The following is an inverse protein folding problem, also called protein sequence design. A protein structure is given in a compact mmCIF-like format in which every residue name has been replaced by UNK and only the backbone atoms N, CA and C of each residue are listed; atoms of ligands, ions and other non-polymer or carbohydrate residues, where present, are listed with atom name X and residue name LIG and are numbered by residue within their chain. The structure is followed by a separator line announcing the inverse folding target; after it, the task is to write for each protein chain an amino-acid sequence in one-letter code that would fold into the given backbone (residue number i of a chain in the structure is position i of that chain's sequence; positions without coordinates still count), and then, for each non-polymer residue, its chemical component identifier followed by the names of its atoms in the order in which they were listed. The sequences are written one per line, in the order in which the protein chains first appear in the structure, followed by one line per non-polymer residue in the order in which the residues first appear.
data_IF_947764067917
#
_entry.id   IF_947764067917
#
_cell.length_a   1.000
_cell.length_b   1.000
_cell.length_c   1.000
_cell.angle_alpha   90.00
_cell.angle_beta   90.00
_cell.angle_gamma   90.00
#
_symmetry.space_group_name_H-M   'P 1'
#
loop_
_entity.id
_entity.type
_entity.pdbx_description
1 polymer ?
#
# COMPACT_ATOMS: atom_id res chain seq x y z
N UNK A 1 17.45 -49.71 63.85
CA UNK A 1 16.93 -49.37 62.66
C UNK A 1 17.64 -48.75 61.54
N UNK A 2 17.90 -48.60 60.80
CA UNK A 2 18.34 -47.57 59.38
C UNK A 2 17.25 -47.20 58.91
N UNK A 3 17.68 -45.07 58.77
CA UNK A 3 17.04 -44.94 57.93
C UNK A 3 18.39 -43.66 56.90
N UNK A 4 19.18 -44.03 56.81
CA UNK A 4 19.58 -43.64 55.40
C UNK A 4 18.25 -42.73 54.29
N UNK A 5 18.67 -41.58 54.21
CA UNK A 5 17.49 -41.15 52.87
C UNK A 5 18.32 -39.94 52.48
N UNK A 6 19.30 -39.95 51.54
CA UNK A 6 19.77 -38.99 50.30
C UNK A 6 18.42 -38.51 49.59
N UNK A 7 19.04 -37.17 49.36
CA UNK A 7 18.12 -36.28 47.88
C UNK A 7 18.49 -35.17 48.02
N UNK A 8 19.65 -34.96 47.42
CA UNK A 8 19.99 -34.35 45.71
C UNK A 8 19.45 -32.57 45.89
N UNK A 9 20.55 -31.93 45.04
CA UNK A 9 20.70 -30.80 44.72
C UNK A 9 20.22 -31.09 42.70
N UNK A 10 19.04 -30.44 42.55
CA UNK A 10 19.16 -30.25 41.04
C UNK A 10 18.60 -29.16 40.86
N UNK A 11 19.04 -27.62 40.63
CA UNK A 11 18.81 -27.10 39.25
C UNK A 11 18.01 -26.27 38.80
N UNK A 12 17.90 -25.07 39.34
CA UNK A 12 16.93 -24.10 38.76
C UNK A 12 17.08 -24.17 37.31
N UNK A 13 15.85 -24.38 36.33
CA UNK A 13 15.68 -24.49 35.10
C UNK A 13 15.07 -23.24 34.57
N UNK A 14 15.42 -21.74 34.64
CA UNK A 14 15.11 -20.64 34.44
C UNK A 14 13.97 -20.79 32.64
N UNK A 15 12.95 -20.63 32.92
CA UNK A 15 11.85 -20.67 32.22
C UNK A 15 11.81 -19.46 31.14
N UNK A 16 12.71 -19.33 30.11
CA UNK A 16 12.41 -18.32 29.41
C UNK A 16 11.19 -18.04 28.75
N UNK A 17 9.98 -17.19 28.70
CA UNK A 17 8.75 -17.44 28.19
C UNK A 17 9.55 -17.60 26.77
N UNK A 18 8.95 -18.32 25.54
CA UNK A 18 8.74 -18.27 24.27
C UNK A 18 7.75 -17.14 23.64
N UNK A 19 8.65 -16.12 23.10
CA UNK A 19 7.99 -15.05 22.56
C UNK A 19 6.90 -16.08 21.40
N UNK A 20 5.72 -15.29 21.07
CA UNK A 20 5.06 -15.66 19.70
C UNK A 20 5.30 -15.04 18.80
N UNK A 21 6.28 -15.96 18.05
CA UNK A 21 6.39 -15.57 16.73
C UNK A 21 5.23 -15.05 16.26
N UNK A 22 5.13 -13.75 16.03
CA UNK A 22 4.24 -13.09 14.92
C UNK A 22 4.49 -12.85 13.49
N UNK A 23 3.91 -14.19 13.04
CA UNK A 23 3.82 -14.50 11.97
C UNK A 23 3.52 -12.75 11.34
N UNK A 24 5.10 -12.75 10.19
CA UNK A 24 4.81 -11.56 9.37
C UNK A 24 3.93 -12.38 8.14
N UNK A 25 2.81 -11.73 8.22
CA UNK A 25 2.08 -12.27 6.87
C UNK A 25 2.17 -10.88 5.80
N UNK A 26 3.61 -10.89 5.34
CA UNK A 26 4.22 -10.04 3.85
C UNK A 26 2.82 -10.92 3.12
N UNK A 27 2.28 -9.17 3.11
CA UNK A 27 0.79 -8.76 2.24
C UNK A 27 1.77 -8.28 0.84
N UNK A 28 1.22 -9.31 0.31
CA UNK A 28 1.89 -9.87 -1.38
C UNK A 28 1.76 -8.54 -2.02
N UNK A 29 2.76 -7.48 -2.26
CA UNK A 29 3.03 -6.58 -3.11
C UNK A 29 4.30 -7.17 -4.19
N UNK A 30 3.67 -7.81 -4.75
CA UNK A 30 5.05 -8.75 -5.52
C UNK A 30 5.26 -8.64 -6.76
N UNK A 31 4.72 -7.16 -7.36
CA UNK A 31 4.82 -6.37 -8.45
C UNK A 31 5.81 -5.36 -9.32
N UNK A 32 6.80 -5.03 -9.72
CA UNK A 32 7.18 -4.12 -9.99
C UNK A 32 6.17 -3.03 -10.51
N UNK A 33 6.94 -2.02 -10.36
CA UNK A 33 5.77 -1.20 -10.83
C UNK A 33 4.94 -1.28 -12.73
N UNK A 34 3.44 -1.41 -12.22
CA UNK A 34 2.54 -1.39 -13.44
C UNK A 34 2.36 -0.70 -14.59
N UNK A 35 2.22 -0.99 -15.91
CA UNK A 35 1.58 0.05 -16.87
C UNK A 35 0.28 -0.33 -16.62
N UNK A 36 -0.67 0.77 -16.23
CA UNK A 36 -2.13 0.56 -16.47
C UNK A 36 -2.81 1.34 -17.32
N UNK A 37 -2.07 2.31 -18.71
CA UNK A 37 -2.73 2.77 -19.54
C UNK A 37 -3.07 4.37 -18.76
N UNK A 38 -2.78 4.60 -17.48
CA UNK A 38 -3.20 6.02 -17.16
C UNK A 38 -2.38 6.84 -17.25
N UNK A 39 -2.32 7.85 -18.40
CA UNK A 39 -1.14 9.11 -18.35
C UNK A 39 -1.53 10.76 -17.96
N UNK A 40 -1.75 10.62 -16.76
CA UNK A 40 -1.85 12.34 -16.43
C UNK A 40 -1.05 13.26 -16.94
N UNK A 41 -1.94 14.36 -17.44
CA UNK A 41 -0.64 15.25 -18.21
C UNK A 41 -0.36 16.40 -16.77
N UNK A 42 -0.81 16.39 -16.22
CA UNK A 42 -0.96 17.62 -14.81
C UNK A 42 -1.32 16.67 -13.88
N UNK A 43 -1.31 17.83 -12.49
CA UNK A 43 -1.79 17.00 -10.55
C UNK A 43 -3.50 17.42 -11.13
N UNK A 44 -4.25 16.25 -10.97
CA UNK A 44 -5.65 16.21 -11.24
C UNK A 44 -6.74 17.28 -10.19
N UNK A 45 -7.71 17.78 -10.52
CA UNK A 45 -8.77 18.30 -9.58
C UNK A 45 -8.96 17.39 -8.98
N UNK A 46 -8.65 17.09 -7.30
CA UNK A 46 -9.49 16.46 -6.49
C UNK A 46 -10.50 17.15 -5.20
N UNK A 47 -11.56 15.97 -5.66
CA UNK A 47 -12.69 16.60 -4.53
C UNK A 47 -12.67 16.03 -3.57
N UNK A 48 -13.15 16.38 -2.42
CA UNK A 48 -13.50 15.26 -1.43
C UNK A 48 -14.89 14.73 -1.45
N UNK A 49 -14.75 13.21 -1.12
CA UNK A 49 -16.10 12.89 -1.05
C UNK A 49 -16.79 13.25 0.42
N UNK A 50 -17.76 13.73 0.17
CA UNK A 50 -18.79 13.93 1.36
C UNK A 50 -19.30 13.08 2.32
N UNK A 51 -18.91 13.04 3.62
CA UNK A 51 -18.60 12.10 4.46
C UNK A 51 -17.25 10.86 4.65
N UNK A 52 -16.67 11.52 3.94
CA UNK A 52 -15.56 10.47 4.23
C UNK A 52 -14.19 10.78 3.73
N UNK A 53 -12.64 10.27 4.37
CA UNK A 53 -11.95 10.86 4.31
C UNK A 53 -11.09 10.36 2.98
N UNK A 54 -12.19 10.07 2.17
CA UNK A 54 -11.60 10.11 0.46
C UNK A 54 -11.58 11.54 -0.58
N UNK A 55 -10.80 11.35 -1.32
CA UNK A 55 -11.12 12.17 -2.49
C UNK A 55 -11.01 11.56 -3.78
N UNK A 56 -11.63 12.30 -4.95
CA UNK A 56 -12.06 11.48 -6.17
C UNK A 56 -11.72 12.66 -6.92
N UNK A 57 -11.23 12.33 -8.03
CA UNK A 57 -11.02 12.88 -9.37
C UNK A 57 -12.39 13.16 -10.30
N UNK A 58 -13.16 14.37 -10.40
CA UNK A 58 -14.43 14.03 -11.22
C UNK A 58 -14.09 14.70 -12.71
N UNK A 59 -12.98 15.15 -12.99
CA UNK A 59 -12.44 15.62 -14.52
C UNK A 59 -11.87 14.12 -15.19
N UNK A 60 -11.42 13.46 -14.43
CA UNK A 60 -10.89 12.28 -14.89
C UNK A 60 -12.13 11.22 -15.02
N UNK A 61 -11.17 10.88 -16.65
CA UNK A 61 -12.48 9.30 -17.13
C UNK A 61 -11.83 8.27 -16.46
N UNK A 62 -11.63 8.29 -15.52
CA UNK A 62 -10.93 6.72 -14.58
C UNK A 62 -11.59 6.69 -12.96
N UNK A 63 -11.33 5.50 -12.52
CA UNK A 63 -11.92 5.05 -10.98
C UNK A 63 -10.35 5.55 -10.04
N UNK A 64 -10.43 7.15 -9.85
CA UNK A 64 -9.34 8.11 -9.49
C UNK A 64 -9.47 8.58 -8.37
N UNK A 65 -8.89 7.93 -7.12
CA UNK A 65 -9.25 8.08 -5.62
C UNK A 65 -7.99 8.97 -4.97
N UNK A 66 -7.78 9.53 -3.82
CA UNK A 66 -6.63 9.90 -3.04
C UNK A 66 -7.33 9.51 -1.71
N UNK A 67 -6.80 8.59 -0.85
CA UNK A 67 -6.73 8.35 0.79
C UNK A 67 -5.46 7.75 0.95
N UNK A 68 -5.49 8.62 2.77
CA UNK A 68 -4.42 8.96 3.00
C UNK A 68 -2.94 8.57 2.91
N UNK A 69 -2.69 9.62 1.78
CA UNK A 69 -1.13 10.01 1.62
C UNK A 69 -0.96 9.32 0.28
N UNK A 70 -2.05 8.05 -0.67
CA UNK A 70 -1.68 7.83 -1.05
C UNK A 70 -2.97 7.89 -2.62
N UNK A 71 -2.69 7.78 -3.87
CA UNK A 71 -3.40 7.60 -5.18
C UNK A 71 -3.56 6.13 -5.28
N UNK A 72 -5.11 6.20 -5.53
CA UNK A 72 -5.68 4.84 -5.73
C UNK A 72 -6.59 4.73 -6.53
N UNK A 73 -6.23 3.80 -7.50
CA UNK A 73 -6.66 3.46 -8.60
C UNK A 73 -7.61 2.26 -8.93
N UNK A 74 -9.13 2.19 -9.58
CA UNK A 74 -9.53 0.53 -9.83
C UNK A 74 -9.62 0.66 -11.38
N UNK A 75 -8.59 -0.13 -11.79
CA UNK A 75 -8.64 -0.83 -13.27
C UNK A 75 -8.51 -2.01 -13.34
N UNK A 76 -9.34 -2.59 -14.61
CA UNK A 76 -9.16 -3.91 -14.84
C UNK A 76 -9.44 -4.92 -13.93
N UNK A 77 -10.59 -4.68 -12.76
CA UNK A 77 -11.14 -5.45 -11.74
C UNK A 77 -9.94 -4.95 -10.61
N UNK A 78 -9.21 -4.73 -10.82
CA UNK A 78 -7.89 -4.47 -9.81
C UNK A 78 -7.53 -2.95 -9.15
N UNK A 79 -7.01 -3.11 -7.54
CA UNK A 79 -6.74 -2.01 -7.42
C UNK A 79 -5.61 -1.87 -7.46
N UNK A 80 -4.62 -0.27 -7.47
CA UNK A 80 -3.51 -0.19 -7.90
C UNK A 80 -3.57 1.21 -7.44
N UNK A 81 -2.19 1.25 -5.90
CA UNK A 81 -1.74 2.44 -5.72
C UNK A 81 -0.39 3.09 -6.12
N UNK A 82 -0.56 4.51 -5.98
CA UNK A 82 0.94 5.09 -6.29
C UNK A 82 0.77 6.56 -4.82
N UNK A 83 1.89 7.01 -4.65
CA UNK A 83 2.58 8.00 -3.63
C UNK A 83 2.25 9.16 -4.85
N UNK A 84 2.73 9.11 -5.91
CA UNK A 84 2.13 10.03 -7.07
C UNK A 84 1.61 10.29 -7.59
N UNK A 85 0.90 11.27 -8.70
CA UNK A 85 -0.17 11.38 -9.43
C UNK A 85 -0.42 10.57 -10.46
N UNK A 86 0.42 10.32 -11.42
CA UNK A 86 0.39 9.79 -12.42
C UNK A 86 1.59 8.64 -12.28
N UNK A 87 1.43 7.73 -11.34
CA UNK A 87 2.46 7.08 -11.06
C UNK A 87 4.02 7.04 -10.71
N UNK A 88 4.54 5.65 -10.91
CA UNK A 88 4.48 4.59 -11.59
C UNK A 88 3.21 3.88 -10.26
N UNK A 89 2.82 3.25 -10.60
CA UNK A 89 1.46 2.53 -9.97
C UNK A 89 2.11 0.61 -9.93
N UNK A 90 1.61 0.46 -8.59
CA UNK A 90 1.87 -1.10 -8.07
C UNK A 90 0.23 -1.41 -7.97
N UNK A 91 0.14 -2.79 -8.29
CA UNK A 91 -1.00 -3.86 -7.59
C UNK A 91 -1.18 -3.40 -6.12
N UNK A 92 -2.50 -3.98 -6.14
CA UNK A 92 -2.41 -4.41 -4.35
C UNK A 92 -3.74 -5.52 -4.31
N UNK A 93 -3.76 -6.09 -3.55
CA UNK A 93 -4.39 -7.10 -3.31
C UNK A 93 -5.83 -6.54 -2.58
N UNK A 94 -7.09 -7.42 -2.86
CA UNK A 94 -8.41 -7.36 -2.55
C UNK A 94 -8.51 -7.18 -0.94
N UNK A 95 -7.45 -8.05 -0.63
CA UNK A 95 -7.28 -8.19 1.27
C UNK A 95 -6.60 -7.38 1.27
N UNK A 96 -6.00 -5.70 0.58
CA UNK A 96 -5.05 -5.29 1.16
C UNK A 96 -5.59 -3.73 1.28
N UNK A 97 -6.61 -3.52 0.30
CA UNK A 97 -7.26 -2.20 0.01
C UNK A 97 -8.17 -1.63 1.56
N UNK A 98 -7.75 -0.49 2.04
CA UNK A 98 -8.18 0.37 2.85
C UNK A 98 -9.37 0.17 2.91
N UNK A 99 -10.25 0.13 4.02
CA UNK A 99 -11.80 -0.22 4.20
C UNK A 99 -12.58 1.52 3.29
N UNK A 100 -11.72 2.24 3.58
CA UNK A 100 -12.66 3.51 3.33
C UNK A 100 -12.75 3.90 1.71
N UNK A 101 -11.50 3.44 1.20
CA UNK A 101 -11.52 3.06 -0.31
C UNK A 101 -12.26 1.96 -1.23
N UNK A 102 -12.77 1.18 -0.21
CA UNK A 102 -13.98 -0.02 -0.25
C UNK A 102 -15.45 0.69 -0.16
N UNK A 103 -15.39 2.03 0.82
CA UNK A 103 -16.58 2.41 1.48
C UNK A 103 -17.01 3.26 0.29
N UNK A 104 -16.73 3.49 -0.69
CA UNK A 104 -16.70 4.42 -1.83
C UNK A 104 -18.18 4.29 -2.18
N UNK A 105 -18.75 5.06 -2.34
CA UNK A 105 -20.47 4.90 -3.02
C UNK A 105 -19.89 4.84 -4.38
N UNK A 106 -21.00 3.94 -5.10
CA UNK A 106 -21.04 3.68 -6.54
C UNK A 106 -20.57 5.03 -7.39
N UNK A 107 -21.73 6.09 -6.93
CA UNK A 107 -21.68 7.07 -7.89
C UNK A 107 -20.16 8.10 -8.16
N UNK A 108 -19.26 7.80 -7.70
CA UNK A 108 -17.63 8.30 -7.35
C UNK A 108 -16.73 7.43 -8.48
N UNK A 109 -17.23 6.35 -8.74
CA UNK A 109 -16.51 5.75 -9.73
C UNK A 109 -16.80 6.50 -11.53
N UNK A 110 -15.93 7.15 -12.18
CA UNK A 110 -16.19 7.13 -13.19
C UNK A 110 -16.38 6.76 -14.25
N UNK A 111 -15.56 5.25 -13.94
CA UNK A 111 -15.26 4.29 -14.94
C UNK A 111 -15.84 3.10 -14.42
N UNK A 112 -17.60 3.30 -13.52
CA UNK A 112 -17.66 2.04 -13.12
C UNK A 112 -17.57 0.40 -13.72
N UNK A 113 -17.24 -0.38 -13.42
CA UNK A 113 -17.36 -1.79 -14.32
C UNK A 113 -19.12 -2.09 -14.65
N UNK A 114 -19.02 -3.09 -15.90
CA UNK A 114 -20.55 -3.20 -16.13
C UNK A 114 -21.39 -3.92 -14.94
N UNK A 115 -20.77 -4.82 -13.75
CA UNK A 115 -21.29 -5.45 -13.19
C UNK A 115 -21.72 -4.38 -11.63
N UNK A 116 -21.22 -3.54 -11.87
CA UNK A 116 -21.90 -2.47 -10.68
C UNK A 116 -23.21 -1.77 -11.35
N UNK A 117 -23.68 -2.02 -12.47
CA UNK A 117 -25.01 -1.56 -13.12
C UNK A 117 -26.03 -2.25 -12.13
N UNK A 118 -27.13 -1.09 -11.64
CA UNK A 118 -27.97 -1.92 -10.72
C UNK A 118 -27.78 -1.64 -9.38
N UNK A 119 -26.55 -1.18 -8.52
CA UNK A 119 -26.24 -1.47 -7.70
C UNK A 119 -26.28 0.15 -7.32
N UNK A 120 -26.66 0.52 -5.94
CA UNK A 120 -27.34 1.69 -5.49
C UNK A 120 -25.55 2.52 -5.17
N UNK A 121 -26.36 4.18 -5.74
CA UNK A 121 -25.47 5.18 -6.35
C UNK A 121 -24.94 5.45 -5.21
N UNK A 122 -25.28 5.66 -3.95
CA UNK A 122 -25.82 6.19 -2.65
C UNK A 122 -24.76 5.40 -1.40
N UNK A 123 -24.33 3.59 -2.15
CA UNK A 123 -23.96 2.74 -1.57
C UNK A 123 -22.16 2.29 -1.58
N UNK A 124 -21.62 2.03 -1.28
CA UNK A 124 -20.11 1.18 -1.41
C UNK A 124 -20.62 0.08 -2.59
N UNK A 125 -20.09 -0.29 -3.44
CA UNK A 125 -20.16 -1.35 -4.41
C UNK A 125 -20.00 -2.60 -3.83
N UNK A 126 -20.83 -3.97 -3.88
CA UNK A 126 -20.76 -4.84 -3.36
C UNK A 126 -19.93 -6.09 -3.84
N UNK A 127 -18.45 -5.68 -3.16
CA UNK A 127 -17.18 -6.65 -3.62
C UNK A 127 -17.44 -7.92 -3.15
N UNK A 128 -18.07 -8.94 -2.52
CA UNK A 128 -18.10 -10.14 -2.28
C UNK A 128 -19.02 -10.58 -3.53
N UNK A 129 -19.80 -9.55 -4.47
CA UNK A 129 -19.75 -10.35 -5.88
C UNK A 129 -18.62 -10.53 -6.79
N UNK A 130 -17.79 -9.84 -6.70
CA UNK A 130 -16.69 -9.67 -7.49
C UNK A 130 -15.55 -11.13 -6.52
N UNK A 131 -14.94 -10.68 -5.39
CA UNK A 131 -14.09 -11.70 -4.33
C UNK A 131 -14.46 -12.81 -4.09
N UNK A 132 -15.30 -12.58 -3.89
CA UNK A 132 -16.48 -13.90 -3.06
C UNK A 132 -16.33 -13.75 -1.91
N UNK A 133 -17.05 -15.15 -1.10
CA UNK A 133 -17.72 -15.25 -0.35
C UNK A 133 -16.82 -15.03 1.26
N UNK A 134 -15.67 -15.65 0.74
CA UNK A 134 -14.27 -15.92 1.53
C UNK A 134 -13.70 -14.02 1.83
N UNK A 135 -13.56 -13.52 0.93
CA UNK A 135 -13.20 -12.21 0.99
C UNK A 135 -14.21 -11.73 2.31
N UNK A 136 -15.69 -11.81 2.08
CA UNK A 136 -16.31 -10.98 3.17
C UNK A 136 -16.38 -11.85 3.68
N UNK A 137 -15.79 -12.87 4.32
CA UNK A 137 -16.04 -13.74 5.47
C UNK A 137 -14.46 -13.03 6.14
N UNK A 138 -13.49 -12.73 5.54
CA UNK A 138 -12.37 -12.27 6.41
C UNK A 138 -11.72 -10.81 6.48
N UNK A 139 -12.90 -9.90 5.70
CA UNK A 139 -13.36 -8.44 6.38
C UNK A 139 -14.77 -8.58 6.65
N UNK A 140 -15.51 -9.06 7.28
CA UNK A 140 -16.41 -9.13 7.86
C UNK A 140 -16.52 -7.78 9.06
N UNK A 141 -18.00 -7.02 9.07
CA UNK A 141 -18.21 -5.68 9.21
C UNK A 141 -17.78 -4.77 8.48
N UNK A 142 -16.58 -5.03 7.55
CA UNK A 142 -15.69 -3.58 6.44
C UNK A 142 -16.61 -2.62 6.06
N UNK A 143 -18.16 -3.21 5.77
CA UNK A 143 -19.21 -2.10 5.46
C UNK A 143 -19.79 -1.40 6.47
N UNK A 144 -19.71 -1.93 8.19
CA UNK A 144 -20.53 -1.32 8.93
C UNK A 144 -19.62 -0.09 9.86
N UNK A 145 -20.01 0.94 9.79
CA UNK A 145 -19.33 2.28 9.91
C UNK A 145 -20.28 3.48 10.70
N UNK A 146 -19.38 3.78 11.71
CA UNK A 146 -20.27 5.43 11.53
C UNK A 146 -19.62 6.45 10.94
N UNK A 147 -19.97 6.93 10.00
CA UNK A 147 -19.65 7.87 9.52
C UNK A 147 -19.23 9.17 10.57
N UNK A 148 -19.91 10.01 10.94
CA UNK A 148 -19.13 10.62 12.25
C UNK A 148 -18.18 10.21 12.51
N UNK A 149 -17.54 8.98 12.72
CA UNK A 149 -16.36 8.89 13.58
C UNK A 149 -15.29 8.75 12.04
N UNK A 150 -15.21 8.97 11.00
CA UNK A 150 -14.70 8.99 10.01
C UNK A 150 -13.02 10.09 10.54
N UNK A 151 -12.00 9.76 10.13
CA UNK A 151 -10.62 10.78 10.26
C UNK A 151 -10.68 11.68 9.46
N UNK A 152 -9.94 12.94 9.85
CA UNK A 152 -9.64 13.73 8.95
C UNK A 152 -8.74 13.73 7.59
N UNK A 153 -9.66 13.97 6.75
CA UNK A 153 -9.15 13.96 5.07
C UNK A 153 -7.52 14.11 5.31
N UNK A 154 -6.37 13.27 4.58
CA UNK A 154 -4.91 13.46 4.54
C UNK A 154 -5.24 15.03 3.85
N UNK A 155 -4.17 15.83 3.98
CA UNK A 155 -4.02 16.88 3.05
C UNK A 155 -3.47 16.46 1.21
N UNK A 156 -3.78 17.23 0.29
CA UNK A 156 -3.61 16.93 -0.89
C UNK A 156 -2.28 16.94 -0.94
N UNK A 157 -1.34 16.37 -1.86
CA UNK A 157 0.06 16.70 -1.94
C UNK A 157 0.58 17.52 -2.86
N UNK A 158 -0.31 19.13 -2.43
CA UNK A 158 -0.37 20.22 -3.56
C UNK A 158 0.98 20.41 -4.42
N UNK A 159 2.16 20.23 -3.57
CA UNK A 159 3.78 20.27 -4.24
C UNK A 159 3.78 19.50 -5.36
N UNK A 160 2.69 18.38 -5.92
CA UNK A 160 2.88 17.56 -6.91
C UNK A 160 2.65 18.28 -8.29
N UNK A 161 1.89 19.22 -8.05
CA UNK A 161 0.61 20.31 -9.08
C UNK A 161 2.22 21.34 -10.04
N UNK A 162 3.65 21.03 -9.55
CA UNK A 162 4.81 21.63 -10.36
C UNK A 162 5.63 20.77 -10.92
N UNK A 163 4.86 19.14 -11.17
CA UNK A 163 5.42 18.53 -11.67
C UNK A 163 4.84 17.63 -12.90
N UNK A 164 4.64 18.27 -13.88
CA UNK A 164 3.56 18.18 -14.82
C UNK A 164 4.28 18.12 -16.35
N UNK A 165 3.58 16.72 -17.19
CA UNK A 165 4.60 16.35 -18.22
C UNK A 165 6.00 16.07 -17.89
N UNK A 166 6.92 16.80 -18.84
CA UNK A 166 8.41 16.42 -18.99
C UNK A 166 9.19 16.73 -17.52
N UNK A 167 8.50 17.28 -16.44
CA UNK A 167 9.12 17.72 -15.19
C UNK A 167 8.86 16.27 -14.38
N UNK A 168 7.67 15.70 -14.71
CA UNK A 168 7.69 14.45 -13.75
C UNK A 168 8.46 13.59 -13.69
N UNK A 169 8.61 13.50 -12.07
CA UNK A 169 10.17 13.01 -11.90
C UNK A 169 9.75 11.03 -12.17
N UNK A 170 10.46 10.78 -13.09
CA UNK A 170 10.02 9.30 -13.55
C UNK A 170 11.12 7.78 -12.84
N UNK A 171 12.03 8.48 -11.91
CA UNK A 171 12.81 7.85 -10.78
C UNK A 171 12.44 7.32 -9.49
N UNK A 172 11.95 6.54 -9.15
CA UNK A 172 10.70 6.02 -8.19
C UNK A 172 12.36 6.70 -6.99
N UNK A 173 13.27 6.78 -7.11
CA UNK A 173 14.08 7.10 -5.77
C UNK A 173 13.71 8.85 -5.63
N UNK A 174 14.01 9.34 -6.66
CA UNK A 174 13.34 10.72 -6.49
C UNK A 174 12.31 11.18 -6.39
N UNK A 175 11.52 10.42 -6.64
CA UNK A 175 10.00 10.31 -6.38
C UNK A 175 9.51 10.15 -4.67
N UNK A 176 10.22 9.63 -3.92
CA UNK A 176 10.66 9.25 -2.32
C UNK A 176 11.16 10.46 -1.43
N UNK A 177 12.72 10.78 -2.29
CA UNK A 177 13.13 11.95 -1.73
C UNK A 177 12.28 13.06 -1.42
N UNK A 178 11.58 13.46 -2.93
CA UNK A 178 10.73 14.76 -2.71
C UNK A 178 9.03 14.60 -1.96
N UNK A 179 8.98 13.15 -1.97
CA UNK A 179 7.73 12.94 -0.83
C UNK A 179 8.38 13.29 1.10
N UNK A 180 9.17 12.47 1.15
CA UNK A 180 9.66 12.90 2.78
C UNK A 180 10.04 13.93 2.72
N UNK A 181 10.63 14.93 1.90
CA UNK A 181 11.10 16.35 2.04
C UNK A 181 9.78 17.35 2.04
N UNK A 182 8.60 17.12 0.97
CA UNK A 182 7.76 18.09 0.83
C UNK A 182 6.31 17.34 1.51
N UNK A 183 6.09 16.52 1.83
CA UNK A 183 5.06 15.72 2.26
C UNK A 183 4.95 15.18 3.64
N UNK A 184 4.74 16.07 4.55
CA UNK A 184 4.84 15.95 5.88
C UNK A 184 3.72 14.50 6.68
N UNK A 185 3.02 14.50 6.27
CA UNK A 185 1.65 13.55 6.74
C UNK A 185 2.16 12.66 6.32
N UNK A 186 2.05 11.62 7.74
CA UNK A 186 2.14 9.90 8.15
C UNK A 186 0.70 9.96 8.12
N UNK A 187 0.82 8.70 7.12
CA UNK A 187 -0.51 7.92 6.58
C UNK A 187 -1.04 7.25 8.39
N UNK A 188 -2.10 7.39 8.42
CA UNK A 188 -2.58 6.81 9.90
C UNK A 188 -3.44 5.25 9.96
N UNK A 189 -3.36 5.33 8.47
CA UNK A 189 -4.21 3.87 8.25
C UNK A 189 -3.60 3.01 8.13
N UNK A 190 -3.20 1.41 8.83
CA UNK A 190 -2.36 0.52 9.38
C UNK A 190 -1.91 -0.29 7.51
N UNK A 191 -2.90 -0.15 6.92
CA UNK A 191 -2.89 -1.04 5.58
C UNK A 191 -1.83 -0.56 4.49
N UNK A 192 -2.20 0.83 4.36
CA UNK A 192 -1.17 2.62 4.20
C UNK A 192 -0.20 2.52 4.62
N UNK A 193 0.06 2.63 5.81
CA UNK A 193 1.18 2.64 6.39
C UNK A 193 2.56 1.53 5.95
N UNK A 194 1.70 0.20 5.71
CA UNK A 194 2.44 -1.00 5.60
C UNK A 194 2.83 -1.05 4.18
N UNK A 195 2.27 -0.72 2.88
CA UNK A 195 2.27 -0.63 1.83
C UNK A 195 3.34 0.36 1.80
N UNK A 196 3.10 1.66 2.28
CA UNK A 196 4.18 2.61 2.09
C UNK A 196 5.62 2.12 2.67
N UNK A 197 5.59 1.32 3.70
CA UNK A 197 7.53 0.65 4.11
C UNK A 197 7.67 -0.05 3.40
N UNK A 198 6.85 -1.41 2.92
CA UNK A 198 7.42 -2.70 2.23
C UNK A 198 7.70 -2.20 0.82
N UNK A 199 7.25 -1.40 0.05
CA UNK A 199 7.19 -0.59 -1.14
C UNK A 199 8.90 -0.13 -0.90
N UNK A 200 9.20 1.00 0.06
CA UNK A 200 10.14 1.49 -0.02
C UNK A 200 11.29 0.76 0.42
N UNK A 201 11.21 0.19 1.54
CA UNK A 201 11.82 -0.70 2.17
C UNK A 201 13.12 -1.99 1.34
N UNK A 202 11.78 -2.86 0.47
CA UNK A 202 12.50 -3.45 -0.55
C UNK A 202 13.20 -2.76 -1.38
N UNK A 203 12.95 -1.39 -2.14
CA UNK A 203 13.90 -0.76 -3.40
C UNK A 203 14.80 -1.12 -2.33
N UNK A 204 15.43 -0.25 -1.67
CA UNK A 204 16.98 -0.26 -0.61
C UNK A 204 17.63 -1.49 -1.26
N UNK A 205 16.68 -2.64 0.21
CA UNK A 205 17.10 -4.00 -0.26
C UNK A 205 18.19 -4.41 -1.73
N UNK A 206 16.83 -4.51 -2.77
CA UNK A 206 17.66 -4.81 -4.35
C UNK A 206 18.52 -3.69 -4.59
N UNK A 207 18.78 -2.73 -4.37
CA UNK A 207 19.91 -1.88 -4.74
C UNK A 207 21.11 -2.50 -3.89
N UNK A 208 21.14 -2.54 -2.20
CA UNK A 208 22.13 -3.28 -1.94
C UNK A 208 22.99 -4.78 -2.46
N UNK A 209 21.61 -4.87 -2.86
CA UNK A 209 22.22 -6.64 -3.24
C UNK A 209 23.13 -6.51 -4.62
N UNK A 210 22.11 -5.44 -5.79
CA UNK A 210 22.66 -5.23 -6.85
C UNK A 210 24.05 -4.22 -7.41
N UNK A 211 24.37 -3.89 -6.19
CA UNK A 211 25.62 -2.78 -5.85
C UNK A 211 26.60 -3.54 -5.49
N UNK A 212 26.62 -4.67 -4.15
CA UNK A 212 27.67 -5.77 -4.26
C UNK A 212 27.72 -6.56 -5.15
N UNK A 213 27.02 -7.16 -6.35
CA UNK A 213 27.09 -8.04 -6.65
C UNK A 213 28.02 -7.05 -7.99
N UNK A 214 27.56 -5.59 -8.70
CA UNK A 214 28.73 -5.29 -8.98
C UNK A 214 29.97 -5.08 -9.02
N UNK A 215 30.38 -4.48 -7.49
CA UNK A 215 31.83 -4.64 -7.05
C UNK A 215 32.53 -5.96 -7.24
N UNK A 216 32.09 -7.27 -7.00
CA UNK A 216 32.42 -8.32 -6.97
C UNK A 216 32.61 -9.24 -8.39
N UNK A 217 32.14 -8.54 -9.62
CA UNK A 217 32.04 -8.29 -11.13
C UNK A 217 33.47 -7.64 -11.66
N UNK A 218 33.31 -6.48 -10.62
CA UNK A 218 34.43 -5.72 -11.23
C UNK A 218 35.75 -5.59 -11.10
N UNK A 219 35.69 -6.26 -9.09
CA UNK A 219 36.93 -6.64 -8.82
C UNK A 219 37.54 -8.09 -9.64
N UNK A 220 36.60 -8.88 -9.90
CA UNK A 220 37.29 -10.24 -10.70
C UNK A 220 37.60 -9.93 -11.84
N UNK A 221 36.94 -8.99 -12.32
CA UNK A 221 37.72 -8.56 -14.11
C UNK A 221 38.88 -7.84 -13.81
N UNK A 222 39.19 -6.93 -12.76
CA UNK A 222 40.74 -6.37 -12.94
C UNK A 222 41.33 -7.45 -12.87
N UNK A 223 41.28 -8.32 -11.58
CA UNK A 223 42.18 -9.15 -11.19
C UNK A 223 42.38 -10.30 -12.73
N UNK A 224 41.47 -11.03 -14.06
CA UNK A 224 41.63 -11.26 -14.77
C UNK A 224 42.73 -10.41 -15.52
N UNK A 225 42.46 -9.00 -15.65
CA UNK A 225 43.19 -8.59 -16.59
C UNK A 225 44.76 -8.15 -16.40
N UNK A 226 45.51 -8.57 -15.02
CA UNK A 226 46.37 -8.36 -14.22
C UNK A 226 47.31 -9.64 -14.10
N UNK A 227 46.79 -10.72 -14.69
CA UNK A 227 47.63 -11.90 -15.23
C UNK A 227 47.94 -11.65 -16.71
#
# INVERSE_FOLDING_TARGET
MLKIRNVILVLGVLMSPLAASAAQVSIGVRTPNVSIGINLPAYPQLVRVPGYPVYYAPQLNVNYFFYDGLYWVFHGDNWYASSWYNGPWWFVDSYAVPVYILRIPVRYYRQPPPYFRGWRPDAPPRWHENWGRDWEQRRSGWDQWDRRASPPPAPLPSYQRQYSRDQYPRQVERQRELQQERYRYQPGDPVVRQHYQERYQQQDQRRDQRGQRGRDQDQRRDRDRNR
#
